data_IF_081680046202
#
_entry.id   IF_081680046202
#
_cell.length_a   1.000
_cell.length_b   1.000
_cell.length_c   1.000
_cell.angle_alpha   90.00
_cell.angle_beta   90.00
_cell.angle_gamma   90.00
#
_symmetry.space_group_name_H-M   'P 1'
#
loop_
_entity.id
_entity.type
_entity.pdbx_description
1 polymer ?
#
# COMPACT_ATOMS: atom_id res chain seq x y z
N UNK A 1 -13.57 21.88 -5.81
CA UNK A 1 -13.25 21.32 -6.37
C UNK A 1 -11.89 20.23 -6.46
N UNK A 2 -11.78 20.44 -4.92
CA UNK A 2 -10.49 19.50 -4.20
C UNK A 2 -10.85 18.17 -4.32
N UNK A 3 -12.02 17.74 -3.92
CA UNK A 3 -12.39 16.32 -4.13
C UNK A 3 -11.63 15.22 -5.29
N UNK A 4 -12.18 15.48 -6.76
CA UNK A 4 -11.23 15.32 -7.48
C UNK A 4 -9.55 15.05 -7.83
N UNK A 5 -9.02 15.90 -7.22
CA UNK A 5 -7.53 16.01 -7.30
C UNK A 5 -7.19 14.84 -6.06
N UNK A 6 -7.82 14.70 -5.15
CA UNK A 6 -7.68 13.65 -4.05
C UNK A 6 -8.10 12.10 -4.26
N UNK A 7 -9.01 12.07 -4.64
CA UNK A 7 -9.48 11.31 -5.72
C UNK A 7 -8.97 10.30 -6.45
N UNK A 8 -7.52 11.11 -7.76
CA UNK A 8 -7.11 10.73 -8.58
C UNK A 8 -6.04 10.23 -7.90
N UNK A 9 -5.36 11.54 -7.07
CA UNK A 9 -3.70 10.94 -5.79
C UNK A 9 -3.76 9.79 -5.56
N UNK A 10 -5.08 9.39 -4.72
CA UNK A 10 -5.32 7.68 -4.58
C UNK A 10 -5.45 6.86 -5.36
N UNK A 11 -5.75 6.91 -6.45
CA UNK A 11 -5.95 5.71 -7.78
C UNK A 11 -4.73 5.48 -8.11
N UNK A 12 -3.64 6.66 -8.31
CA UNK A 12 -2.65 6.75 -9.04
C UNK A 12 -1.77 5.78 -7.70
N UNK A 13 -1.71 6.29 -6.09
CA UNK A 13 -1.04 5.12 -5.29
C UNK A 13 -1.42 4.02 -5.64
N UNK A 14 -3.02 3.34 -5.84
CA UNK A 14 -2.97 2.13 -5.86
C UNK A 14 -3.07 1.40 -6.75
N UNK A 15 -2.48 2.22 -8.07
CA UNK A 15 -2.28 1.42 -9.25
C UNK A 15 -0.20 1.07 -9.04
N UNK A 16 0.31 2.18 -8.26
CA UNK A 16 1.85 2.22 -8.05
C UNK A 16 1.52 1.03 -7.11
N UNK A 17 0.99 0.39 -6.35
CA UNK A 17 1.18 -0.70 -5.52
C UNK A 17 1.16 -2.34 -6.11
N UNK A 18 0.00 -1.88 -6.45
CA UNK A 18 0.13 -3.01 -8.04
C UNK A 18 1.66 -3.03 -8.48
N UNK A 19 1.94 -2.60 -8.95
CA UNK A 19 3.20 -2.19 -9.85
C UNK A 19 4.35 -2.48 -8.85
N UNK A 20 3.90 -2.11 -7.20
CA UNK A 20 5.12 -2.69 -6.95
C UNK A 20 5.29 -3.79 -6.29
N UNK A 21 3.68 -4.23 -6.26
CA UNK A 21 3.34 -5.91 -5.33
C UNK A 21 3.86 -6.64 -6.93
N UNK A 22 3.72 -6.46 -7.90
CA UNK A 22 4.41 -7.52 -8.97
C UNK A 22 5.84 -7.34 -9.05
N UNK A 23 6.69 -6.29 -8.35
CA UNK A 23 8.17 -6.42 -8.39
C UNK A 23 8.98 -7.97 -7.94
N UNK A 24 9.36 -8.68 -8.40
CA UNK A 24 10.30 -10.21 -7.87
C UNK A 24 10.42 -9.84 -6.28
N UNK A 25 11.01 -8.70 -5.91
CA UNK A 25 11.63 -8.37 -4.20
C UNK A 25 10.34 -8.87 -3.49
N UNK A 26 8.58 -8.39 -3.65
CA UNK A 26 7.86 -8.66 -2.97
C UNK A 26 7.07 -9.26 -3.59
N UNK A 27 7.13 -10.13 -4.65
CA UNK A 27 6.85 -11.61 -4.57
C UNK A 27 7.61 -12.69 -3.78
N UNK A 28 9.23 -12.29 -3.68
CA UNK A 28 9.62 -13.32 -2.79
C UNK A 28 9.09 -13.53 -1.12
N UNK A 29 8.66 -12.17 -1.07
CA UNK A 29 7.85 -12.54 0.27
C UNK A 29 6.68 -13.87 0.39
N UNK A 30 6.51 -14.03 -0.32
CA UNK A 30 5.04 -14.85 -0.63
C UNK A 30 3.86 -14.94 -0.06
N UNK A 31 3.53 -13.35 0.07
CA UNK A 31 2.53 -13.17 0.02
C UNK A 31 1.21 -13.14 -0.94
N UNK A 32 0.17 -13.63 -0.07
CA UNK A 32 -1.00 -13.51 -1.22
C UNK A 32 -2.03 -12.23 -1.51
N UNK A 33 -2.34 -11.73 -2.49
CA UNK A 33 -3.13 -10.71 -3.13
C UNK A 33 -3.96 -10.31 -2.04
N UNK A 34 -4.60 -11.38 -1.89
CA UNK A 34 -5.73 -11.02 -0.34
C UNK A 34 -5.62 -10.81 0.65
N UNK A 35 -4.49 -10.69 1.41
CA UNK A 35 -3.70 -10.12 2.32
C UNK A 35 -4.15 -8.11 1.88
N UNK A 36 -3.69 -7.82 0.84
CA UNK A 36 -4.07 -5.84 0.16
C UNK A 36 -5.15 -5.78 -0.61
N UNK A 37 -5.39 -6.98 -1.46
CA UNK A 37 -6.51 -6.85 -2.15
C UNK A 37 -8.07 -7.18 -1.97
N UNK A 38 -9.13 -7.03 -2.12
CA UNK A 38 -10.53 -7.84 -2.41
C UNK A 38 -10.50 -8.05 -3.60
N UNK A 39 -10.51 -9.58 -3.53
CA UNK A 39 -10.39 -10.11 -4.63
C UNK A 39 -12.18 -9.36 -5.75
N UNK A 40 -11.91 -8.95 -6.82
CA UNK A 40 -12.91 -8.68 -7.43
C UNK A 40 -13.80 -9.75 -7.97
N UNK A 41 -12.91 -10.80 -9.02
CA UNK A 41 -13.64 -12.54 -8.87
C UNK A 41 -12.83 -13.15 -9.02
N UNK A 42 -12.75 -14.02 -9.46
CA UNK A 42 -12.10 -15.48 -9.62
C UNK A 42 -10.55 -15.01 -10.42
N UNK A 43 -11.08 -14.52 -11.67
CA UNK A 43 -10.07 -13.89 -12.81
C UNK A 43 -9.21 -12.72 -12.26
N UNK A 44 -9.68 -11.85 -11.15
CA UNK A 44 -9.03 -10.74 -11.33
C UNK A 44 -8.60 -10.39 -9.81
N UNK A 45 -7.32 -11.12 -9.05
CA UNK A 45 -7.24 -11.10 -7.63
C UNK A 45 -6.79 -9.17 -7.18
N UNK A 46 -6.78 -8.30 -7.65
CA UNK A 46 -6.63 -7.15 -7.69
C UNK A 46 -7.76 -6.06 -7.91
N UNK A 47 -8.91 -6.26 -7.28
CA UNK A 47 -10.00 -5.65 -7.01
C UNK A 47 -9.66 -4.40 -6.26
N UNK A 48 -10.37 -3.98 -5.48
CA UNK A 48 -10.45 -2.75 -4.29
C UNK A 48 -9.43 -3.06 -3.49
N UNK A 49 -8.23 -2.05 -2.85
CA UNK A 49 -7.17 -2.38 -1.82
C UNK A 49 -8.27 -2.34 -0.71
N UNK A 50 -7.82 -3.21 0.31
CA UNK A 50 -8.69 -3.85 1.67
C UNK A 50 -8.06 -2.85 2.88
N UNK A 51 -6.58 -2.48 2.16
CA UNK A 51 -5.76 -1.56 3.37
C UNK A 51 -5.51 -0.21 2.86
N UNK A 52 -4.81 0.30 3.81
CA UNK A 52 -4.66 2.23 3.59
C UNK A 52 -3.72 2.21 2.26
N UNK A 53 -3.81 2.57 0.69
CA UNK A 53 -3.20 2.59 0.24
C UNK A 53 -1.84 3.26 0.01
N UNK A 54 -1.47 4.46 0.95
CA UNK A 54 -0.66 5.21 1.47
C UNK A 54 0.38 4.15 2.33
N UNK A 55 -0.27 3.73 3.33
CA UNK A 55 0.73 2.28 4.23
C UNK A 55 1.17 1.51 3.28
N UNK A 56 0.63 1.18 2.46
CA UNK A 56 0.77 -0.33 1.20
C UNK A 56 1.92 0.50 0.31
N UNK A 57 1.78 1.50 0.19
CA UNK A 57 2.71 1.89 -0.65
C UNK A 57 4.15 2.10 -0.48
N UNK A 58 4.47 2.80 0.86
CA UNK A 58 5.37 2.97 1.68
C UNK A 58 5.92 1.48 2.08
N UNK A 59 5.02 0.63 2.42
CA UNK A 59 5.74 -1.13 2.64
C UNK A 59 6.37 -1.62 1.51
N UNK A 60 5.67 -1.45 0.44
CA UNK A 60 6.74 -2.02 -0.79
C UNK A 60 7.37 -1.04 -1.23
N UNK A 61 7.54 -0.41 -1.57
CA UNK A 61 8.60 0.80 -1.70
C UNK A 61 9.72 0.75 -0.81
N UNK A 62 9.25 1.10 0.88
CA UNK A 62 10.58 0.20 1.61
C UNK A 62 11.11 -1.21 1.23
N UNK A 63 10.47 -2.35 1.15
CA UNK A 63 11.02 -3.42 0.35
C UNK A 63 11.49 -3.20 -0.99
N UNK A 64 10.93 -2.81 -2.01
CA UNK A 64 11.67 -2.35 -2.70
C UNK A 64 13.39 -1.34 -2.93
N UNK A 65 13.71 -1.31 -1.58
CA UNK A 65 14.68 0.13 -1.91
C UNK A 65 14.20 1.13 -2.27
N UNK A 66 12.88 1.58 -2.48
CA UNK A 66 12.55 3.03 -3.79
C UNK A 66 12.28 3.95 -2.53
N UNK A 67 12.30 5.11 -3.05
CA UNK A 67 11.37 6.05 -2.75
C UNK A 67 10.01 6.14 -2.45
N UNK A 68 9.27 6.20 -1.70
CA UNK A 68 8.01 6.13 -1.61
C UNK A 68 7.58 7.52 -1.90
N UNK A 69 6.21 7.40 -2.49
CA UNK A 69 5.29 8.71 -3.06
C UNK A 69 4.26 9.24 -2.22
N UNK A 70 4.09 8.07 -1.12
CA UNK A 70 3.12 8.13 0.14
C UNK A 70 3.57 8.93 1.18
N UNK A 71 4.75 8.55 1.17
CA UNK A 71 5.50 9.15 2.39
C UNK A 71 5.07 10.46 2.95
N UNK A 72 5.18 11.39 2.24
CA UNK A 72 5.27 11.98 2.81
C UNK A 72 3.64 12.91 3.06
N UNK A 73 2.90 12.74 1.98
CA UNK A 73 1.07 12.84 2.55
C UNK A 73 1.01 11.76 3.80
N UNK A 74 1.11 10.49 4.32
CA UNK A 74 0.83 9.15 5.16
C UNK A 74 1.29 10.17 6.70
N UNK A 75 2.81 10.79 6.67
CA UNK A 75 3.07 11.76 7.73
C UNK A 75 2.68 12.72 7.90
N UNK A 76 1.98 13.58 7.03
CA UNK A 76 1.26 14.45 7.32
C UNK A 76 -0.19 13.98 8.21
N UNK A 77 -0.86 12.82 7.41
CA UNK A 77 -2.11 12.43 8.05
C UNK A 77 -1.96 11.80 9.14
N UNK A 78 -0.74 10.88 9.51
CA UNK A 78 -0.28 10.48 10.58
C UNK A 78 1.14 10.21 11.07
N UNK A 79 1.79 11.01 11.82
CA UNK A 79 2.70 11.06 12.15
C UNK A 79 3.99 10.14 12.45
N UNK A 80 5.00 9.88 12.22
CA UNK A 80 5.52 8.85 12.44
C UNK A 80 5.47 7.38 12.16
N UNK A 81 4.27 7.23 11.07
CA UNK A 81 3.47 6.09 10.72
C UNK A 81 4.63 5.60 9.43
N UNK A 82 5.12 6.17 8.47
CA UNK A 82 6.40 5.88 7.31
C UNK A 82 7.62 5.15 7.75
N UNK A 83 8.07 6.38 8.70
CA UNK A 83 8.88 5.71 9.27
C UNK A 83 9.28 4.13 10.15
N UNK A 84 8.04 4.46 10.89
CA UNK A 84 7.63 3.12 11.50
C UNK A 84 7.51 1.95 10.66
N UNK A 85 6.61 1.80 9.27
CA UNK A 85 6.72 0.81 8.29
C UNK A 85 7.74 1.12 7.96
N UNK A 86 8.75 1.48 7.68
CA UNK A 86 10.05 1.30 6.71
C UNK A 86 11.17 0.65 7.75
N UNK A 87 11.33 0.89 8.82
CA UNK A 87 11.77 0.42 10.55
C UNK A 87 11.01 -1.10 10.75
N UNK A 88 10.18 -1.15 10.57
CA UNK A 88 9.52 -2.69 10.19
C UNK A 88 10.22 -3.58 8.97
N UNK A 89 10.41 -3.31 8.36
CA UNK A 89 10.21 -3.33 6.75
C UNK A 89 12.10 -4.30 6.92
N UNK A 90 13.00 -2.80 7.42
CA UNK A 90 14.50 -3.43 7.70
C UNK A 90 15.06 -4.23 8.74
N UNK A 91 13.46 -4.44 9.72
CA UNK A 91 13.88 -5.78 10.91
C UNK A 91 12.97 -6.79 10.12
N UNK A 92 12.71 -7.01 9.27
CA UNK A 92 12.13 -8.38 8.52
C UNK A 92 10.77 -8.70 8.81
N UNK A 93 9.78 -7.54 10.14
CA UNK A 93 8.70 -7.37 10.55
C UNK A 93 7.84 -7.15 9.06
N UNK A 94 6.53 -7.66 9.52
CA UNK A 94 5.23 -7.38 8.60
C UNK A 94 4.13 -6.01 9.82
N UNK A 95 4.58 -5.19 9.58
CA UNK A 95 3.64 -4.15 10.44
C UNK A 95 2.38 -4.06 10.11
N UNK A 96 1.52 -4.29 11.23
CA UNK A 96 -0.19 -4.71 11.00
C UNK A 96 -1.14 -2.87 10.22
N UNK A 97 -1.09 -3.18 8.86
CA UNK A 97 -1.76 -2.07 8.08
C UNK A 97 -2.88 -1.64 8.26
N UNK A 98 -3.74 -0.90 8.34
CA UNK A 98 -4.61 -0.21 8.68
C UNK A 98 -5.65 -0.78 8.03
N UNK A 99 -6.62 -1.40 7.83
CA UNK A 99 -7.88 -1.93 7.20
C UNK A 99 -8.74 -0.74 6.89
N UNK A 100 -9.03 -1.05 5.39
CA UNK A 100 -10.36 0.01 5.03
C UNK A 100 -11.34 -0.37 5.54
N UNK A 101 -12.25 -0.61 6.26
CA UNK A 101 -13.82 -0.61 6.85
C UNK A 101 -14.09 -0.86 5.45
N UNK A 102 -15.18 -1.52 5.19
CA UNK A 102 -16.13 -1.78 4.09
C UNK A 102 -17.09 -0.48 4.08
N UNK A 103 -16.83 0.50 3.35
CA UNK A 103 -17.69 1.19 2.69
C UNK A 103 -19.19 0.52 1.91
N UNK A 104 -20.14 0.21 3.05
CA UNK A 104 -21.32 -1.35 2.61
C UNK A 104 -21.74 -0.20 1.65
#
# INVERSE_FOLDING_TARGET
MENTQKEQSELQIAERCRTLYLNPLVQSKGWLPNLFWRSKNAEDPFGCLRVNPLELEVLFSAICGQTSEARCSLEQIKPGRASFIERSIAHGELPLLTFRADVS
#
